data_IF_445382504010
#
_entry.id   IF_445382504010
#
_cell.length_a   1.000
_cell.length_b   1.000
_cell.length_c   1.000
_cell.angle_alpha   90.00
_cell.angle_beta   90.00
_cell.angle_gamma   90.00
#
_symmetry.space_group_name_H-M   'P 1'
#
loop_
_entity.id
_entity.type
_entity.pdbx_description
1 polymer ?
#
# COMPACT_ATOMS: atom_id res chain seq x y z
N UNK A 1 37.74 -29.39 -33.44
CA UNK A 1 36.70 -29.13 -33.11
C UNK A 1 36.74 -28.87 -31.81
N UNK A 2 36.12 -27.93 -31.18
CA UNK A 2 36.49 -27.46 -30.04
C UNK A 2 35.12 -27.19 -29.02
N UNK A 3 34.42 -28.25 -28.68
CA UNK A 3 33.06 -27.86 -27.76
C UNK A 3 33.54 -27.19 -26.43
N UNK A 4 32.47 -25.79 -26.52
CA UNK A 4 31.97 -24.84 -25.90
C UNK A 4 31.10 -25.56 -24.63
N UNK A 5 31.15 -26.04 -23.76
CA UNK A 5 30.28 -25.96 -22.88
C UNK A 5 29.60 -25.21 -21.96
N UNK A 6 28.54 -24.70 -22.15
CA UNK A 6 28.16 -22.95 -21.54
C UNK A 6 27.32 -23.15 -19.95
N UNK A 7 27.95 -23.43 -19.11
CA UNK A 7 27.57 -23.76 -17.63
C UNK A 7 26.87 -22.81 -17.60
N UNK A 8 25.17 -22.95 -17.38
CA UNK A 8 24.44 -22.39 -16.75
C UNK A 8 23.97 -22.53 -15.34
N UNK A 9 24.80 -21.41 -14.29
CA UNK A 9 24.70 -21.34 -13.32
C UNK A 9 23.26 -21.14 -12.66
N UNK A 10 22.15 -22.14 -12.02
CA UNK A 10 21.15 -21.64 -11.42
C UNK A 10 21.75 -20.97 -10.31
N UNK A 11 21.38 -19.43 -10.57
CA UNK A 11 21.30 -18.65 -9.58
C UNK A 11 19.70 -18.97 -8.40
N UNK A 12 20.57 -19.38 -7.60
CA UNK A 12 19.49 -19.46 -6.02
C UNK A 12 18.92 -18.26 -5.60
N UNK A 13 17.56 -17.91 -6.58
CA UNK A 13 16.74 -16.71 -6.03
C UNK A 13 16.66 -17.02 -4.39
N UNK A 14 17.21 -16.22 -3.72
CA UNK A 14 16.79 -16.09 -2.16
C UNK A 14 14.98 -15.91 -2.55
N UNK A 15 14.54 -16.79 -1.43
CA UNK A 15 13.62 -16.64 -1.52
C UNK A 15 12.97 -15.26 -0.74
N UNK A 16 12.27 -14.46 -0.81
CA UNK A 16 12.04 -12.96 -0.19
C UNK A 16 10.88 -13.41 0.77
N UNK A 17 10.34 -12.69 1.94
CA UNK A 17 9.55 -13.31 2.43
C UNK A 17 8.44 -12.89 2.29
N UNK A 18 7.42 -13.92 2.32
CA UNK A 18 5.90 -14.34 2.02
C UNK A 18 5.15 -13.10 2.00
N UNK A 19 5.05 -12.22 1.16
CA UNK A 19 3.99 -11.17 1.16
C UNK A 19 2.61 -11.41 1.27
N UNK A 20 2.22 -10.68 2.86
CA UNK A 20 1.33 -10.77 2.88
C UNK A 20 0.87 -8.92 3.81
N UNK A 21 0.69 -8.33 3.23
CA UNK A 21 -0.13 -6.73 3.48
C UNK A 21 -1.18 -6.81 3.78
N UNK A 22 -1.56 -5.87 4.27
CA UNK A 22 -2.30 -5.29 5.52
C UNK A 22 -3.83 -5.30 4.28
N UNK A 23 -3.01 -4.35 3.29
CA UNK A 23 -4.36 -3.61 1.85
C UNK A 23 -4.51 -4.72 1.00
N UNK A 24 -2.75 -4.95 0.90
CA UNK A 24 -2.83 -5.47 -0.51
C UNK A 24 -2.09 -6.91 -0.49
N UNK A 25 -2.12 -8.34 -1.12
CA UNK A 25 -1.47 -9.14 -0.58
C UNK A 25 -0.51 -9.10 -1.14
N UNK A 26 -0.12 -8.44 -2.50
CA UNK A 26 1.41 -8.94 -2.33
C UNK A 26 2.02 -7.36 -2.28
N UNK A 27 1.74 -6.78 -1.60
CA UNK A 27 2.29 -5.72 -0.92
C UNK A 27 3.72 -6.17 0.29
N UNK A 28 4.38 -6.08 0.13
CA UNK A 28 5.63 -5.66 1.01
C UNK A 28 5.38 -4.79 2.55
N UNK A 29 5.13 -5.71 3.71
CA UNK A 29 4.91 -4.95 4.86
C UNK A 29 6.44 -4.42 5.27
N UNK A 30 6.88 -3.08 5.53
CA UNK A 30 8.17 -2.76 6.20
C UNK A 30 7.62 -2.73 8.20
N UNK A 31 6.65 -3.47 8.58
CA UNK A 31 6.47 -3.21 10.01
C UNK A 31 7.85 -4.15 10.67
N UNK A 32 8.22 -5.16 10.05
CA UNK A 32 9.57 -5.44 10.82
C UNK A 32 10.38 -4.92 11.09
N UNK A 33 10.82 -3.60 10.35
CA UNK A 33 11.97 -2.59 10.44
C UNK A 33 11.82 -1.75 11.35
N UNK A 34 10.02 -1.45 11.73
CA UNK A 34 9.98 -0.86 12.84
C UNK A 34 10.70 -0.66 13.85
N UNK A 35 11.22 0.44 14.54
CA UNK A 35 12.06 -0.01 15.52
C UNK A 35 13.42 -0.51 15.35
N UNK A 36 14.11 -0.93 13.97
CA UNK A 36 14.95 -1.56 13.88
C UNK A 36 16.01 -0.58 13.12
N UNK A 37 17.29 -0.71 13.95
CA UNK A 37 18.10 0.24 12.69
C UNK A 37 18.59 0.10 11.08
N UNK A 38 18.31 -1.43 10.66
CA UNK A 38 18.61 -1.89 9.72
C UNK A 38 17.82 -1.34 8.64
N UNK A 39 17.32 -0.78 7.40
CA UNK A 39 16.69 -0.60 6.49
C UNK A 39 16.13 -2.11 5.48
N UNK A 40 14.91 -2.35 5.43
CA UNK A 40 14.51 -2.98 3.99
C UNK A 40 14.77 -2.81 3.11
N UNK A 41 14.96 -3.39 1.85
CA UNK A 41 15.33 -3.05 0.49
C UNK A 41 13.79 -4.28 -0.21
N UNK A 42 13.03 -3.35 -0.81
CA UNK A 42 11.90 -3.76 -1.62
C UNK A 42 12.65 -4.00 -3.11
N UNK A 43 12.62 -4.93 -3.45
CA UNK A 43 13.29 -4.69 -5.24
C UNK A 43 12.34 -4.98 -6.24
N UNK A 44 12.09 -4.43 -7.20
CA UNK A 44 11.09 -4.25 -8.59
C UNK A 44 11.15 -5.44 -9.03
N UNK A 45 10.30 -5.52 -9.78
CA UNK A 45 9.92 -6.95 -10.73
C UNK A 45 10.94 -6.85 -11.74
N UNK A 46 11.36 -6.36 -12.18
CA UNK A 46 12.43 -6.20 -13.02
C UNK A 46 14.05 -6.73 -12.60
N UNK A 47 14.10 -6.66 -10.96
CA UNK A 47 15.50 -6.85 -10.70
C UNK A 47 16.23 -5.87 -10.43
N UNK A 48 16.06 -4.65 -11.14
CA UNK A 48 17.27 -3.51 -11.00
C UNK A 48 16.84 -2.11 -10.47
N UNK A 49 15.73 -2.07 -9.97
CA UNK A 49 15.16 -1.05 -8.80
C UNK A 49 14.92 -1.47 -8.17
N UNK A 50 15.12 -0.96 -6.76
CA UNK A 50 15.54 -1.14 -5.43
C UNK A 50 14.62 -0.03 -4.69
N UNK A 51 13.56 -0.09 -3.67
CA UNK A 51 13.20 1.08 -2.70
C UNK A 51 14.13 0.76 -1.56
N UNK A 52 14.51 1.64 -0.60
CA UNK A 52 15.08 1.34 0.43
C UNK A 52 14.07 2.37 1.68
N UNK A 53 13.62 1.07 2.30
CA UNK A 53 12.54 1.86 3.45
C UNK A 53 12.87 1.72 4.71
N UNK A 54 13.61 3.31 5.63
CA UNK A 54 13.78 3.11 6.90
C UNK A 54 12.87 3.67 7.90
N UNK A 55 12.44 3.90 8.74
CA UNK A 55 11.84 4.62 9.98
C UNK A 55 13.15 5.46 10.59
N UNK A 56 13.11 6.71 10.52
CA UNK A 56 13.25 7.84 11.43
C UNK A 56 12.65 7.88 12.72
N UNK A 57 13.14 8.28 13.85
CA UNK A 57 13.20 8.69 14.72
C UNK A 57 12.97 6.91 16.24
N UNK A 58 13.77 6.21 15.79
CA UNK A 58 14.10 5.17 16.61
C UNK A 58 14.04 4.71 18.14
N UNK A 59 14.26 6.02 18.63
CA UNK A 59 14.20 6.54 20.37
C UNK A 59 13.26 6.45 21.17
N UNK A 60 11.88 6.53 20.54
CA UNK A 60 10.88 6.87 21.74
C UNK A 60 9.93 5.74 21.40
N UNK A 61 9.58 4.77 22.58
CA UNK A 61 7.99 3.77 22.42
C UNK A 61 6.85 4.80 21.88
N UNK A 62 6.51 5.82 21.65
CA UNK A 62 5.52 6.58 21.71
C UNK A 62 6.06 7.70 20.40
N UNK A 63 6.76 7.65 20.16
CA UNK A 63 6.44 8.20 18.52
C UNK A 63 5.08 8.51 17.78
N UNK A 64 4.20 8.98 17.80
CA UNK A 64 3.78 9.75 16.75
C UNK A 64 4.43 10.41 15.83
N UNK A 65 5.56 10.94 16.21
CA UNK A 65 6.10 11.79 15.57
C UNK A 65 7.05 10.80 14.02
N UNK A 66 6.96 9.58 14.34
CA UNK A 66 7.67 8.14 13.78
C UNK A 66 7.45 8.77 11.89
N UNK A 67 8.82 8.52 11.03
CA UNK A 67 8.47 8.96 9.46
C UNK A 67 8.68 7.67 8.75
N UNK A 68 8.43 7.18 7.94
CA UNK A 68 8.62 6.23 6.58
C UNK A 68 9.45 7.00 5.81
N UNK A 69 10.64 7.07 5.80
CA UNK A 69 11.95 7.15 4.40
C UNK A 69 11.76 5.94 3.56
N UNK A 70 11.36 6.29 1.98
CA UNK A 70 11.41 5.51 1.47
C UNK A 70 12.38 6.50 0.13
N UNK A 71 13.82 5.15 -0.22
CA UNK A 71 14.55 5.82 -1.01
C UNK A 71 14.37 5.50 -2.38
N UNK A 72 14.45 5.92 -3.40
CA UNK A 72 14.27 5.31 -4.67
C UNK A 72 15.01 6.56 -6.23
N UNK A 73 16.52 5.55 -6.25
CA UNK A 73 17.50 6.11 -6.99
C UNK A 73 18.04 7.36 -6.89
N UNK A 74 18.17 7.59 -5.71
CA UNK A 74 18.84 8.64 -4.97
C UNK A 74 18.16 9.81 -4.21
N UNK A 75 16.60 9.37 -4.56
CA UNK A 75 15.85 10.74 -3.88
C UNK A 75 15.02 9.56 -2.62
N UNK A 76 14.91 11.16 -1.45
CA UNK A 76 14.76 10.53 -0.42
C UNK A 76 12.79 11.06 -0.39
N UNK A 77 11.80 10.16 0.00
CA UNK A 77 10.33 10.16 0.03
C UNK A 77 10.41 10.41 1.56
N UNK A 78 9.07 11.38 2.41
CA UNK A 78 9.25 10.87 3.56
C UNK A 78 7.78 10.78 3.59
N UNK A 79 6.91 9.94 4.06
CA UNK A 79 5.61 9.62 5.12
C UNK A 79 5.16 9.76 6.35
N UNK A 80 4.08 10.07 6.61
CA UNK A 80 3.63 10.37 7.94
C UNK A 80 3.58 8.61 8.42
N UNK A 81 4.24 8.25 9.64
CA UNK A 81 4.73 7.49 9.70
C UNK A 81 4.05 6.60 11.50
N UNK A 82 4.09 5.51 11.13
CA UNK A 82 3.56 4.34 11.72
C UNK A 82 3.79 3.08 11.38
N UNK A 83 3.76 1.76 12.41
CA UNK A 83 4.55 0.52 12.05
C UNK A 83 3.82 0.01 11.09
N UNK A 84 3.22 0.57 10.46
CA UNK A 84 2.04 -0.93 9.52
C UNK A 84 1.96 -0.52 8.17
N UNK A 85 2.88 0.39 7.36
CA UNK A 85 3.62 0.71 5.69
C UNK A 85 3.74 -0.50 5.36
N UNK A 86 3.10 -0.25 4.01
CA UNK A 86 3.58 -0.94 3.09
C UNK A 86 4.08 -0.13 1.76
N UNK A 87 4.58 -1.21 1.26
CA UNK A 87 5.12 -1.04 -0.24
C UNK A 87 4.63 -2.06 -1.75
N UNK A 88 4.28 -1.53 -2.61
CA UNK A 88 3.81 -2.51 -3.69
C UNK A 88 4.34 -1.81 -5.45
N UNK A 89 4.88 -2.79 -5.60
CA UNK A 89 5.80 -2.37 -7.00
C UNK A 89 4.57 -2.91 -8.19
N UNK A 90 4.44 -1.72 -9.28
CA UNK A 90 3.86 -2.13 -9.83
C UNK A 90 4.10 -2.90 -11.28
N UNK A 91 4.12 -3.60 -11.92
CA UNK A 91 4.32 -5.18 -12.60
C UNK A 91 5.71 -4.47 -13.35
N UNK A 92 5.36 -3.34 -14.36
CA UNK A 92 6.70 -2.81 -15.44
C UNK A 92 7.67 -2.03 -14.52
N UNK A 93 7.51 -1.69 -13.25
CA UNK A 93 8.85 -1.71 -12.46
C UNK A 93 8.66 0.06 -12.89
N UNK A 94 7.94 0.86 -12.95
CA UNK A 94 8.04 2.37 -13.05
C UNK A 94 6.94 3.11 -11.90
N UNK A 95 6.31 2.13 -11.32
CA UNK A 95 5.85 2.52 -9.86
C UNK A 95 5.88 2.11 -8.94
N UNK A 96 5.98 2.56 -7.57
CA UNK A 96 5.47 1.69 -6.77
C UNK A 96 4.46 2.93 -5.41
N UNK A 97 3.30 2.26 -5.53
CA UNK A 97 2.66 2.88 -4.65
C UNK A 97 3.11 2.34 -3.01
N UNK A 98 2.88 3.68 -1.96
CA UNK A 98 3.58 3.73 -0.72
C UNK A 98 2.21 3.63 0.21
N UNK A 99 1.78 2.57 0.83
CA UNK A 99 0.22 3.11 1.88
C UNK A 99 1.29 3.23 3.52
N UNK A 100 0.94 4.28 3.99
CA UNK A 100 1.41 4.78 5.09
C UNK A 100 0.39 5.05 6.75
N UNK A 101 0.97 4.42 7.47
CA UNK A 101 0.10 5.06 9.01
C UNK A 101 0.22 5.68 9.87
N UNK A 102 -0.26 6.73 9.35
CA UNK A 102 -0.07 8.33 10.14
C UNK A 102 -0.11 8.05 12.03
N UNK A 103 -0.07 7.44 12.21
CA UNK A 103 -0.02 7.47 14.00
C UNK A 103 -1.50 7.50 14.80
N UNK A 104 -2.65 7.90 13.37
CA UNK A 104 -3.64 7.86 14.35
C UNK A 104 -4.26 7.29 14.95
N UNK A 105 -5.11 7.87 16.38
CA UNK A 105 -5.71 6.57 17.48
C UNK A 105 -6.21 5.51 16.85
N UNK A 106 -6.61 4.97 15.68
CA UNK A 106 -7.42 4.11 15.39
C UNK A 106 -6.72 3.50 13.81
N UNK A 107 -5.52 3.76 13.60
CA UNK A 107 -4.55 3.54 12.80
C UNK A 107 -5.19 4.14 11.47
N UNK A 108 -4.95 5.09 11.06
CA UNK A 108 -5.06 5.88 9.99
C UNK A 108 -4.19 5.97 8.77
N UNK A 109 -5.04 5.26 7.67
CA UNK A 109 -3.89 5.11 6.56
C UNK A 109 -4.28 5.80 5.51
N UNK A 110 -2.62 6.73 4.68
CA UNK A 110 -2.49 6.98 3.05
C UNK A 110 -2.39 6.38 2.40
N UNK A 111 -1.97 6.77 1.26
CA UNK A 111 -1.46 6.42 -0.12
C UNK A 111 -1.00 7.17 -0.73
N UNK A 112 0.30 7.27 -0.76
CA UNK A 112 1.37 7.74 -2.08
C UNK A 112 1.66 6.90 -3.37
N UNK A 113 1.48 7.41 -4.60
CA UNK A 113 2.38 6.48 -5.94
C UNK A 113 3.37 7.73 -6.34
N UNK A 114 4.47 6.67 -6.48
CA UNK A 114 5.73 6.94 -6.95
C UNK A 114 5.80 6.39 -8.36
N UNK A 115 5.85 7.71 -9.16
CA UNK A 115 6.31 7.48 -10.64
C UNK A 115 7.39 8.08 -11.10
N UNK A 116 8.01 6.65 -12.03
CA UNK A 116 9.36 7.32 -12.83
C UNK A 116 8.88 8.23 -13.44
N UNK A 117 9.37 9.24 -14.18
CA UNK A 117 9.39 10.35 -15.25
C UNK A 117 9.88 9.60 -16.69
N UNK A 118 9.37 9.66 -17.54
CA UNK A 118 9.97 8.98 -18.99
C UNK A 118 11.24 9.74 -19.38
N UNK A 119 11.31 11.22 -18.61
CA UNK A 119 12.47 12.10 -18.63
C UNK A 119 12.47 12.98 -17.49
N UNK A 120 13.90 12.67 -17.02
CA UNK A 120 14.35 13.18 -15.94
C UNK A 120 15.12 11.87 -14.82
N UNK A 121 15.47 12.71 -13.95
CA UNK A 121 15.91 11.28 -12.83
C UNK A 121 15.47 11.51 -11.27
N UNK A 122 14.05 11.89 -11.43
CA UNK A 122 14.10 12.51 -9.81
C UNK A 122 12.17 11.61 -10.40
N UNK A 123 11.98 10.52 -8.79
CA UNK A 123 10.57 10.02 -8.72
C UNK A 123 9.94 11.66 -8.63
N UNK A 124 8.37 11.10 -9.04
CA UNK A 124 7.43 12.01 -8.66
C UNK A 124 6.86 11.18 -7.69
N UNK A 125 6.74 12.02 -6.76
CA UNK A 125 5.11 11.72 -5.72
C UNK A 125 3.83 12.29 -6.36
N UNK A 126 2.76 11.58 -5.58
CA UNK A 126 1.49 12.03 -5.84
C UNK A 126 0.38 11.01 -4.48
N UNK A 127 0.11 12.02 -3.58
CA UNK A 127 -0.58 11.73 -2.77
C UNK A 127 -2.21 11.57 -3.46
N UNK A 128 -2.66 10.63 -3.53
CA UNK A 128 -4.25 10.19 -4.01
C UNK A 128 -5.25 9.99 -2.61
N UNK A 129 -5.14 10.17 -1.16
CA UNK A 129 -5.68 9.90 -0.05
C UNK A 129 -7.25 10.72 0.13
N UNK A 130 -6.74 12.27 0.07
CA UNK A 130 -7.78 12.78 -0.13
C UNK A 130 -8.49 13.03 -1.44
N UNK A 131 -8.25 12.36 -2.75
CA UNK A 131 -8.88 12.24 -3.07
C UNK A 131 -9.89 10.75 -3.56
N UNK A 132 -9.29 9.68 -3.49
CA UNK A 132 -10.25 8.90 -3.02
C UNK A 132 -11.12 8.76 -1.54
N UNK A 133 -10.95 9.20 -0.05
CA UNK A 133 -11.31 9.54 0.73
C UNK A 133 -13.01 10.33 0.68
N UNK A 134 -12.48 11.23 -0.54
CA UNK A 134 -13.72 12.51 -0.79
C UNK A 134 -15.07 11.33 -1.57
N UNK A 135 -14.71 10.60 -2.45
CA UNK A 135 -15.47 10.15 -3.02
C UNK A 135 -15.95 9.15 -2.65
N UNK A 136 -15.25 8.43 -1.40
CA UNK A 136 -15.90 7.33 -0.48
C UNK A 136 -16.63 7.93 0.97
N UNK A 137 -16.18 8.84 1.54
CA UNK A 137 -16.48 9.73 2.91
C UNK A 137 -18.71 9.77 2.65
N UNK A 138 -18.92 10.43 2.06
CA UNK A 138 -20.53 9.97 1.74
C UNK A 138 -21.35 9.22 1.71
N UNK A 139 -20.84 7.75 1.99
CA UNK A 139 -21.00 6.29 2.34
C UNK A 139 -21.05 5.60 3.61
N UNK A 140 -20.11 6.50 4.15
CA UNK A 140 -19.86 5.97 5.89
C UNK A 140 -21.00 6.62 6.63
N UNK A 141 -21.61 5.97 7.32
CA UNK A 141 -22.68 6.10 8.31
C UNK A 141 -21.83 6.16 9.63
N UNK A 142 -21.78 7.40 10.10
CA UNK A 142 -21.19 7.70 11.35
C UNK A 142 -21.51 8.71 12.36
N UNK A 143 -21.54 8.64 13.24
CA UNK A 143 -22.16 9.49 14.34
C UNK A 143 -21.28 11.00 14.31
N UNK A 144 -19.90 10.27 14.09
CA UNK A 144 -18.54 11.88 14.38
C UNK A 144 -18.15 11.64 12.82
N UNK A 145 -17.84 12.69 12.98
CA UNK A 145 -16.72 13.12 11.08
C UNK A 145 -15.09 12.22 11.55
N UNK A 146 -15.59 11.50 10.54
CA UNK A 146 -14.58 10.41 10.31
C UNK A 146 -14.24 10.35 8.97
N UNK A 147 -12.58 9.83 8.86
CA UNK A 147 -12.03 9.65 7.74
C UNK A 147 -12.14 8.22 7.42
N UNK A 148 -11.67 7.97 5.79
CA UNK A 148 -11.59 6.37 5.97
C UNK A 148 -10.07 6.22 5.58
N UNK A 149 -9.65 4.87 6.03
CA UNK A 149 -8.57 4.32 5.42
C UNK A 149 -7.81 4.05 4.13
N UNK A 150 -7.34 4.79 3.67
CA UNK A 150 -7.20 4.54 2.25
C UNK A 150 -5.62 3.71 2.44
N UNK A 151 -5.22 2.38 1.25
CA UNK A 151 -4.53 1.67 0.91
C UNK A 151 -4.86 0.75 -0.13
N UNK A 152 -3.43 0.71 -0.44
CA UNK A 152 -2.87 0.09 -1.98
C UNK A 152 -3.61 -1.38 -2.09
N UNK A 153 -3.87 -1.98 -2.71
CA UNK A 153 -4.53 -3.30 -3.03
C UNK A 153 -3.72 -3.98 -3.92
N UNK A 154 -3.43 -3.63 -5.27
CA UNK A 154 -3.09 -4.31 -6.46
C UNK A 154 -2.96 -3.37 -7.68
N UNK A 155 -2.02 -3.55 -8.80
CA UNK A 155 -1.81 -3.03 -9.98
C UNK A 155 -2.67 -4.04 -10.86
N UNK A 156 -3.53 -3.30 -11.92
CA UNK A 156 -4.15 -3.83 -13.05
C UNK A 156 -3.45 -3.94 -14.55
N UNK A 157 -2.09 -3.34 -14.53
CA UNK A 157 -0.98 -2.47 -15.15
C UNK A 157 -0.24 -1.86 -14.53
N UNK A 158 0.44 -1.70 -15.51
CA UNK A 158 1.98 -0.14 -14.93
C UNK A 158 1.28 0.91 -14.33
N UNK A 159 0.10 1.33 -15.27
CA UNK A 159 -0.50 2.67 -14.97
C UNK A 159 -1.72 2.94 -13.99
N UNK A 160 -2.22 2.04 -13.61
CA UNK A 160 -3.19 1.70 -13.03
C UNK A 160 -2.99 0.74 -11.81
N UNK A 161 -3.20 1.51 -10.71
CA UNK A 161 -3.11 0.91 -9.42
C UNK A 161 -4.69 0.38 -8.95
N UNK A 162 -5.30 -0.43 -7.98
CA UNK A 162 -6.02 -0.86 -7.17
C UNK A 162 -6.13 -0.02 -6.11
N UNK A 163 -6.93 0.65 -5.17
CA UNK A 163 -7.01 0.94 -3.80
C UNK A 163 -8.03 0.91 -3.45
N UNK A 164 -8.45 0.60 -1.60
CA UNK A 164 -9.34 0.76 -0.87
C UNK A 164 -9.51 1.95 -0.27
N UNK A 165 -10.60 1.99 -0.14
CA UNK A 165 -11.10 3.33 0.83
C UNK A 165 -12.22 2.29 1.67
N UNK A 166 -11.35 2.23 3.24
CA UNK A 166 -12.53 1.50 4.26
C UNK A 166 -12.62 2.42 5.64
N UNK A 167 -13.42 1.55 5.75
CA UNK A 167 -14.36 2.29 7.24
C UNK A 167 -13.57 2.19 8.36
N UNK A 168 -12.76 2.15 9.38
CA UNK A 168 -12.04 2.06 10.05
C UNK A 168 -12.48 0.90 11.29
N UNK A 169 -11.51 -0.32 11.55
CA UNK A 169 -12.37 -1.23 12.34
C UNK A 169 -13.03 -1.18 13.44
N UNK A 170 -12.34 -0.14 13.66
CA UNK A 170 -12.80 1.04 14.98
C UNK A 170 -13.29 1.63 15.34
N UNK A 171 -13.35 1.88 14.21
CA UNK A 171 -14.37 3.03 14.21
C UNK A 171 -16.11 3.15 14.48
N UNK A 172 -16.70 4.25 15.49
CA UNK A 172 -18.02 4.79 15.65
C UNK A 172 -19.33 3.95 14.61
N UNK A 173 -18.90 4.19 12.88
CA UNK A 173 -19.58 3.92 12.60
C UNK A 173 -20.37 2.46 12.27
N UNK A 174 -21.93 2.77 11.91
CA UNK A 174 -22.64 1.17 11.79
C UNK A 174 -21.70 0.61 10.79
N UNK A 175 -20.86 0.87 9.47
CA UNK A 175 -20.83 0.03 8.67
C UNK A 175 -19.14 -0.24 8.81
N UNK A 176 -18.58 0.02 10.06
CA UNK A 176 -17.47 -0.27 10.19
C UNK A 176 -16.64 -1.84 9.22
N UNK A 177 -15.48 -1.34 9.06
CA UNK A 177 -14.54 -2.43 8.10
C UNK A 177 -15.37 -2.80 6.66
N UNK A 178 -16.54 -1.91 6.30
CA UNK A 178 -16.80 -1.34 5.05
C UNK A 178 -15.67 -1.11 3.88
N UNK A 179 -15.65 -1.52 2.85
CA UNK A 179 -14.41 -0.87 1.78
C UNK A 179 -15.24 -0.52 0.56
N UNK A 180 -15.09 0.35 -0.56
CA UNK A 180 -14.76 0.46 -2.05
C UNK A 180 -13.78 -0.02 -2.15
N UNK A 181 -13.09 0.08 -3.64
CA UNK A 181 -12.36 0.16 -4.53
C UNK A 181 -12.54 0.49 -5.45
N UNK A 182 -11.46 1.62 -5.89
CA UNK A 182 -11.40 2.18 -7.07
C UNK A 182 -9.59 2.00 -7.94
N UNK A 183 -10.44 2.23 -9.02
CA UNK A 183 -9.00 2.30 -9.80
C UNK A 183 -8.85 3.73 -10.44
N UNK A 184 -7.36 3.81 -10.04
CA UNK A 184 -6.42 5.08 -10.07
C UNK A 184 -5.16 5.13 -11.29
N UNK A 185 -5.02 6.40 -12.10
CA UNK A 185 -4.29 6.56 -12.60
C UNK A 185 -2.61 6.92 -12.15
N UNK A 186 -2.16 6.30 -12.21
CA UNK A 186 -0.83 5.98 -11.70
C UNK A 186 -0.07 7.48 -12.17
N UNK A 187 -0.17 7.91 -13.40
CA UNK A 187 0.48 9.30 -13.40
C UNK A 187 -0.04 10.76 -12.82
N UNK A 188 -1.55 10.66 -13.38
CA UNK A 188 -1.78 12.26 -12.90
C UNK A 188 -2.78 11.63 -11.26
N UNK A 189 -3.33 10.66 -10.72
CA UNK A 189 -3.74 10.25 -8.69
C UNK A 189 -4.96 10.32 -9.50
N UNK A 190 -5.68 10.68 -10.74
CA UNK A 190 -7.37 10.57 -10.90
C UNK A 190 -7.35 9.28 -10.31
N UNK A 191 -9.04 9.46 -9.46
CA UNK A 191 -9.59 8.12 -9.78
C UNK A 191 -10.56 8.29 -11.02
N UNK A 192 -10.41 6.98 -11.35
CA UNK A 192 -10.39 6.73 -13.23
C UNK A 192 -12.29 6.31 -12.93
N UNK A 193 -12.22 5.18 -12.29
CA UNK A 193 -13.49 4.73 -11.73
C UNK A 193 -14.14 4.12 -10.33
N UNK A 194 -14.94 3.85 -9.60
CA UNK A 194 -15.06 2.59 -8.64
C UNK A 194 -15.39 1.18 -9.34
N UNK A 195 -15.17 0.43 -8.81
CA UNK A 195 -15.41 -0.97 -8.91
C UNK A 195 -16.46 -1.61 -8.05
N UNK A 196 -17.70 -1.66 -8.75
CA UNK A 196 -18.68 -2.61 -7.85
C UNK A 196 -18.24 -3.98 -6.90
N UNK A 197 -19.27 -4.38 -6.32
CA UNK A 197 -18.79 -5.25 -5.61
C UNK A 197 -18.58 -6.84 -6.51
N UNK A 198 -19.39 -6.96 -7.43
CA UNK A 198 -19.67 -8.25 -8.05
C UNK A 198 -18.19 -8.45 -8.80
N UNK A 199 -18.01 -7.61 -9.98
CA UNK A 199 -16.58 -6.89 -10.13
C UNK A 199 -15.34 -7.44 -9.44
N UNK A 200 -15.50 -6.78 -8.38
CA UNK A 200 -14.20 -6.80 -7.62
C UNK A 200 -14.17 -8.00 -7.13
N UNK A 201 -15.02 -9.21 -6.31
CA UNK A 201 -14.89 -9.98 -5.88
C UNK A 201 -14.72 -11.39 -6.58
N UNK A 202 -15.29 -11.09 -7.87
CA UNK A 202 -14.46 -12.33 -9.26
C UNK A 202 -13.45 -11.97 -9.69
N UNK A 203 -12.91 -10.86 -9.83
CA UNK A 203 -11.56 -10.99 -10.55
C UNK A 203 -10.39 -10.22 -9.34
N UNK A 204 -10.93 -9.22 -8.23
CA UNK A 204 -9.41 -9.01 -7.49
C UNK A 204 -9.40 -8.73 -5.92
N UNK A 205 -10.49 -9.93 -5.42
CA UNK A 205 -10.55 -10.72 -4.43
C UNK A 205 -9.64 -11.01 -3.81
N UNK A 206 -8.82 -12.19 -4.66
CA UNK A 206 -7.34 -12.78 -4.17
C UNK A 206 -6.16 -11.80 -4.28
N UNK A 207 -6.32 -10.34 -4.42
CA UNK A 207 -5.32 -9.42 -3.93
C UNK A 207 -5.22 -8.37 -2.89
N UNK A 208 -6.66 -8.81 -2.19
CA UNK A 208 -6.73 -8.47 -1.00
C UNK A 208 -6.03 -8.74 -0.09
N UNK A 209 -5.24 -8.06 0.76
CA UNK A 209 -4.52 -8.15 2.04
C UNK A 209 -5.73 -8.20 3.44
N UNK A 210 -4.89 -8.58 4.22
CA UNK A 210 -5.51 -9.18 6.16
C UNK A 210 -6.35 -8.32 6.41
N UNK A 211 -6.25 -7.01 5.94
CA UNK A 211 -7.44 -5.76 7.05
C UNK A 211 -8.73 -5.96 5.73
N UNK A 212 -8.56 -6.37 5.06
CA UNK A 212 -9.61 -6.33 3.56
C UNK A 212 -10.12 -7.40 3.24
N UNK A 213 -9.90 -8.55 4.26
CA UNK A 213 -10.01 -10.11 3.67
C UNK A 213 -11.18 -9.90 4.85
N UNK A 214 -10.99 -9.26 6.32
CA UNK A 214 -11.79 -9.30 7.77
C UNK A 214 -12.99 -9.47 7.31
N UNK A 215 -13.42 -8.36 6.34
CA UNK A 215 -14.88 -8.16 6.02
C UNK A 215 -15.63 -6.71 7.13
N UNK A 216 -16.94 -6.31 7.02
CA UNK A 216 -17.26 -5.92 7.90
C UNK A 216 -17.63 -6.71 9.37
N UNK A 217 -17.28 -5.27 10.25
CA UNK A 217 -17.67 -6.03 11.67
C UNK A 217 -18.99 -5.85 12.13
N UNK A 218 -19.80 -6.98 11.93
CA UNK A 218 -21.20 -7.13 12.22
C UNK A 218 -21.17 -6.49 13.51
N UNK A 219 -22.29 -5.43 14.23
CA UNK A 219 -22.65 -5.62 15.32
C UNK A 219 -24.02 -6.90 15.06
N UNK A 220 -23.25 -7.31 16.36
CA UNK A 220 -23.91 -8.75 16.75
C UNK A 220 -25.45 -8.02 17.04
N UNK A 221 -26.29 -8.69 15.63
CA UNK A 221 -27.79 -8.07 16.37
C UNK A 221 -28.54 -9.29 17.50
N UNK A 222 -28.69 -8.35 18.63
CA UNK A 222 -28.56 -8.59 19.55
C UNK A 222 -30.35 -9.38 18.69
N UNK A 223 -30.75 -10.50 18.57
CA UNK A 223 -31.87 -11.12 18.48
C UNK A 223 -32.89 -10.88 19.34
N UNK A 224 -33.64 -9.37 19.62
CA UNK A 224 -34.75 -9.27 20.28
C UNK A 224 -35.52 -10.28 19.95
#
# INVERSE_FOLDING_TARGET
>A
MILSALLFGLAMLAAQPAPAGLFGKQAVSVADIHGEPRPMTVTAPNGRTRAIARFSDYTAADSADGHLSVFLGGDDHDFPGGPNGELLWAPDSNAIAVTSDNGGIDGQYEVSIMTRPDKGRHWRETDITDRVAKLFKPRMDCEEDEDPNVGAIGWTSGQRLIVAAQVPRRSSCADRGSFAAFIVDADSGDVLMEIDLHTFSRRYAKMLGTVLTAGPVGVRKHRR
#
